data_IF_743722642809
#
_entry.id   IF_743722642809
#
_cell.length_a   1.000
_cell.length_b   1.000
_cell.length_c   1.000
_cell.angle_alpha   90.00
_cell.angle_beta   90.00
_cell.angle_gamma   90.00
#
_symmetry.space_group_name_H-M   'P 1'
#
loop_
_entity.id
_entity.type
_entity.pdbx_description
1 polymer ?
#
# COMPACT_ATOMS: atom_id res chain seq x y z
N UNK A 1 -24.11 -41.50 -42.76
CA UNK A 1 -22.57 -41.16 -42.28
C UNK A 1 -22.52 -40.15 -41.63
N UNK A 2 -23.41 -38.60 -42.22
CA UNK A 2 -23.30 -37.38 -41.41
C UNK A 2 -23.55 -37.34 -39.96
N UNK A 3 -24.12 -38.05 -39.18
CA UNK A 3 -24.84 -37.86 -37.98
C UNK A 3 -23.60 -38.90 -37.15
N UNK A 4 -22.95 -39.44 -37.77
CA UNK A 4 -21.84 -39.69 -36.71
C UNK A 4 -20.78 -39.03 -36.44
N UNK A 5 -20.99 -38.17 -38.10
CA UNK A 5 -19.47 -37.22 -37.68
C UNK A 5 -20.09 -35.72 -36.76
N UNK A 6 -21.07 -36.42 -36.66
CA UNK A 6 -21.62 -34.65 -36.31
C UNK A 6 -21.76 -34.63 -34.25
N UNK A 7 -21.17 -35.70 -33.98
CA UNK A 7 -21.73 -36.28 -32.89
C UNK A 7 -20.08 -36.67 -32.51
N UNK A 8 -19.29 -36.74 -33.38
CA UNK A 8 -17.61 -36.89 -33.28
C UNK A 8 -17.23 -35.54 -32.84
N UNK A 9 -17.38 -34.26 -33.82
CA UNK A 9 -17.16 -32.67 -33.75
C UNK A 9 -17.66 -32.50 -32.53
N UNK A 10 -18.96 -32.94 -32.19
CA UNK A 10 -18.87 -32.47 -30.72
C UNK A 10 -18.45 -33.05 -29.65
N UNK A 11 -18.04 -34.72 -29.43
CA UNK A 11 -16.89 -34.59 -28.53
C UNK A 11 -15.92 -33.81 -28.65
N UNK A 12 -15.13 -33.63 -29.43
CA UNK A 12 -14.09 -32.77 -30.04
C UNK A 12 -13.88 -31.49 -29.42
N UNK A 13 -14.77 -31.09 -29.68
CA UNK A 13 -15.51 -29.31 -28.75
C UNK A 13 -15.65 -30.06 -27.34
N UNK A 14 -16.07 -31.02 -26.79
CA UNK A 14 -16.41 -30.59 -25.94
C UNK A 14 -14.67 -31.43 -24.97
N UNK A 15 -13.94 -32.12 -25.34
CA UNK A 15 -12.49 -31.87 -25.02
C UNK A 15 -11.72 -30.72 -24.77
N UNK A 16 -12.14 -30.01 -26.22
CA UNK A 16 -11.14 -28.83 -26.32
C UNK A 16 -11.59 -27.94 -25.35
N UNK A 17 -12.80 -27.66 -24.99
CA UNK A 17 -13.28 -26.78 -24.02
C UNK A 17 -13.04 -26.59 -23.09
N UNK A 18 -12.63 -28.67 -22.02
CA UNK A 18 -12.32 -29.06 -20.84
C UNK A 18 -10.49 -28.59 -21.33
N UNK A 19 -9.90 -28.99 -21.83
CA UNK A 19 -8.58 -28.65 -22.00
C UNK A 19 -8.55 -27.41 -21.94
N UNK A 20 -9.02 -26.49 -22.93
CA UNK A 20 -8.72 -24.71 -22.69
C UNK A 20 -9.14 -24.44 -20.93
N UNK A 21 -10.26 -24.86 -20.65
CA UNK A 21 -10.51 -24.84 -19.06
C UNK A 21 -9.29 -25.02 -18.15
N UNK A 22 -8.46 -26.70 -18.24
CA UNK A 22 -7.32 -26.80 -17.46
C UNK A 22 -6.47 -26.18 -17.61
N UNK A 23 -5.83 -25.88 -18.61
CA UNK A 23 -4.93 -24.87 -19.01
C UNK A 23 -5.00 -23.27 -18.36
N UNK A 24 -6.20 -23.49 -18.37
CA UNK A 24 -6.56 -21.68 -17.99
C UNK A 24 -6.94 -21.60 -16.55
N UNK A 25 -7.23 -23.11 -15.55
CA UNK A 25 -6.76 -23.31 -13.97
C UNK A 25 -5.77 -23.12 -13.60
N UNK A 26 -4.85 -23.48 -14.23
CA UNK A 26 -3.24 -24.33 -14.23
C UNK A 26 -2.61 -22.38 -14.71
N UNK A 27 -3.09 -22.08 -15.38
CA UNK A 27 -2.44 -20.51 -15.30
C UNK A 27 -3.03 -19.39 -14.30
N UNK A 28 -4.77 -19.62 -13.92
CA UNK A 28 -4.85 -18.83 -12.95
C UNK A 28 -4.58 -19.17 -11.39
N UNK A 29 -4.15 -20.27 -11.44
CA UNK A 29 -3.40 -21.17 -10.08
C UNK A 29 -1.95 -20.80 -9.71
N UNK A 30 -1.42 -20.56 -10.88
CA UNK A 30 0.34 -19.88 -11.48
C UNK A 30 0.35 -18.60 -10.88
N UNK A 31 -0.67 -17.93 -11.43
CA UNK A 31 -1.05 -16.59 -10.92
C UNK A 31 -0.84 -15.98 -9.76
N UNK A 32 -1.88 -16.80 -8.80
CA UNK A 32 -2.06 -16.63 -7.77
C UNK A 32 -1.11 -17.22 -6.07
N UNK A 33 -0.48 -18.24 -6.91
CA UNK A 33 0.46 -18.59 -6.24
C UNK A 33 1.65 -17.48 -6.16
N UNK A 34 2.04 -16.67 -7.26
CA UNK A 34 2.84 -15.60 -7.37
C UNK A 34 2.45 -14.55 -7.07
N UNK A 35 1.04 -13.84 -7.26
CA UNK A 35 0.46 -12.92 -6.32
C UNK A 35 0.85 -13.32 -4.95
N UNK A 36 0.38 -14.43 -4.20
CA UNK A 36 0.65 -14.51 -2.92
C UNK A 36 2.03 -14.65 -2.56
N UNK A 37 3.00 -14.93 -3.42
CA UNK A 37 4.61 -14.78 -2.96
C UNK A 37 5.03 -13.32 -3.15
N UNK A 38 4.44 -12.68 -4.24
CA UNK A 38 4.78 -11.37 -4.01
C UNK A 38 4.31 -10.10 -2.55
N UNK A 39 3.25 -11.16 -2.37
CA UNK A 39 2.47 -9.99 -1.54
C UNK A 39 3.33 -10.31 0.00
N UNK A 40 3.10 -11.73 0.38
CA UNK A 40 3.78 -11.77 1.15
C UNK A 40 5.77 -11.79 1.17
N UNK A 41 6.21 -11.52 0.28
CA UNK A 41 7.78 -10.89 -0.11
C UNK A 41 7.74 -9.71 0.73
N UNK A 42 6.52 -8.59 -0.66
CA UNK A 42 6.64 -7.32 0.44
C UNK A 42 6.08 -6.97 1.11
N UNK A 43 5.27 -7.46 2.04
CA UNK A 43 4.58 -7.51 3.92
C UNK A 43 6.12 -8.04 4.55
N UNK A 44 6.77 -8.44 4.24
CA UNK A 44 8.07 -9.26 4.89
C UNK A 44 9.30 -7.47 4.98
N UNK A 45 9.24 -7.09 3.57
CA UNK A 45 10.44 -5.71 3.37
C UNK A 45 9.98 -4.64 4.10
N UNK A 46 8.38 -4.43 4.29
CA UNK A 46 7.95 -3.48 4.95
C UNK A 46 8.42 -3.63 6.75
N UNK A 47 7.63 -5.01 7.17
CA UNK A 47 8.40 -4.73 8.20
C UNK A 47 9.52 -4.78 8.78
N UNK A 48 10.38 -5.35 8.15
CA UNK A 48 11.86 -5.33 7.90
C UNK A 48 12.64 -3.69 8.06
N UNK A 49 11.92 -2.99 7.29
CA UNK A 49 12.34 -1.56 7.24
C UNK A 49 11.45 -1.23 8.26
N UNK A 50 10.41 -1.15 9.08
CA UNK A 50 9.74 -1.02 10.34
C UNK A 50 10.52 -1.13 11.16
N UNK A 51 11.11 -2.40 11.59
CA UNK A 51 12.27 -2.40 12.64
C UNK A 51 13.33 -2.04 12.01
N UNK A 52 13.72 -1.45 11.07
CA UNK A 52 14.84 -0.62 10.46
C UNK A 52 15.11 0.24 11.04
N UNK A 53 13.49 1.19 11.06
CA UNK A 53 13.50 2.51 11.26
C UNK A 53 12.96 2.83 12.93
N UNK A 54 12.80 1.75 13.47
CA UNK A 54 12.90 2.05 14.91
C UNK A 54 14.18 1.81 15.65
N UNK A 55 15.17 0.64 14.90
CA UNK A 55 16.81 0.80 15.22
C UNK A 55 17.15 1.96 14.97
N UNK A 56 17.61 2.37 13.94
CA UNK A 56 17.96 4.19 13.54
C UNK A 56 18.04 4.89 14.58
N UNK A 57 16.39 4.63 15.05
CA UNK A 57 15.86 5.89 15.68
C UNK A 57 16.52 5.86 17.21
N UNK A 58 16.33 4.77 17.72
CA UNK A 58 16.97 3.67 18.66
C UNK A 58 18.39 4.55 19.29
N UNK A 59 19.35 4.04 18.13
CA UNK A 59 20.99 4.41 18.23
C UNK A 59 21.07 6.04 18.14
N UNK A 60 20.29 6.43 17.24
CA UNK A 60 20.61 8.02 17.14
C UNK A 60 20.33 8.62 18.49
N UNK A 61 18.91 8.03 19.17
CA UNK A 61 18.22 8.61 20.77
C UNK A 61 19.51 8.23 21.43
N UNK A 62 20.15 7.08 21.39
CA UNK A 62 21.42 6.65 22.67
C UNK A 62 22.30 7.40 22.44
N UNK A 63 23.05 7.75 20.75
CA UNK A 63 24.00 8.80 20.99
C UNK A 63 23.40 10.29 21.88
N UNK A 64 22.48 11.00 21.16
CA UNK A 64 22.08 12.10 22.19
C UNK A 64 21.92 11.45 23.73
N UNK A 65 21.75 10.73 24.22
CA UNK A 65 21.70 10.15 25.55
C UNK A 65 23.13 10.26 26.09
N UNK A 66 24.32 9.36 25.48
CA UNK A 66 25.45 9.74 25.46
C UNK A 66 25.96 11.46 25.16
N UNK A 67 26.24 11.84 24.69
CA UNK A 67 26.23 13.40 24.38
C UNK A 67 25.66 14.09 25.83
N UNK A 68 24.21 14.07 25.79
CA UNK A 68 24.14 14.93 27.44
C UNK A 68 24.77 14.07 28.85
N UNK A 69 25.25 12.85 29.19
CA UNK A 69 25.79 12.16 29.80
C UNK A 69 27.39 12.81 29.97
N UNK A 70 27.76 12.96 28.90
CA UNK A 70 28.93 13.78 28.45
C UNK A 70 29.12 15.43 29.29
N UNK A 71 27.79 16.39 28.57
CA UNK A 71 27.94 17.40 29.21
C UNK A 71 27.56 17.45 30.59
N UNK A 72 26.83 16.50 31.11
CA UNK A 72 26.64 16.66 32.41
C UNK A 72 28.21 16.20 33.11
N UNK A 73 29.02 15.34 32.99
CA UNK A 73 30.04 15.30 33.45
C UNK A 73 31.29 16.20 33.60
N UNK A 74 30.76 16.45 32.48
CA UNK A 74 31.71 18.14 31.90
C UNK A 74 31.57 19.48 32.43
N UNK A 75 30.26 19.30 32.97
CA UNK A 75 29.38 20.28 33.85
C UNK A 75 29.74 20.13 35.47
N UNK A 76 29.89 18.91 35.85
CA UNK A 76 30.22 18.79 36.94
C UNK A 76 31.77 18.42 37.30
N UNK A 77 32.51 18.58 36.60
CA UNK A 77 34.15 18.35 37.01
C UNK A 77 34.33 20.16 36.52
N UNK A 78 33.05 20.69 35.71
CA UNK A 78 33.58 22.19 35.54
C UNK A 78 33.39 22.94 37.02
N UNK A 79 32.43 22.51 37.75
CA UNK A 79 31.82 23.02 39.09
C UNK A 79 32.50 23.02 40.07
N UNK A 80 33.36 21.80 39.86
CA UNK A 80 34.17 21.35 41.10
C UNK A 80 35.55 22.28 40.87
N UNK A 81 36.38 22.54 39.52
CA UNK A 81 37.37 23.74 39.80
C UNK A 81 37.18 24.55 39.77
N UNK A 82 35.62 25.01 39.45
CA UNK A 82 35.23 26.74 39.74
C UNK A 82 35.07 27.31 41.01
N UNK A 83 34.34 25.99 41.91
CA UNK A 83 34.62 25.89 43.67
C UNK A 83 35.74 26.18 44.03
N UNK A 84 36.74 24.86 43.48
CA UNK A 84 38.03 25.09 44.06
C UNK A 84 39.25 26.39 43.74
N UNK A 85 38.59 26.84 42.86
CA UNK A 85 39.27 28.39 42.63
C UNK A 85 38.48 29.40 42.93
N UNK A 86 37.05 29.62 43.68
CA UNK A 86 36.69 30.37 43.98
C UNK A 86 36.99 30.31 45.58
N UNK A 87 37.41 29.28 46.38
CA UNK A 87 37.47 29.00 47.40
C UNK A 87 38.91 29.73 47.64
N UNK A 88 40.15 29.56 46.72
CA UNK A 88 41.61 30.04 46.69
C UNK A 88 41.16 31.62 46.77
N UNK A 89 40.19 31.76 45.66
CA UNK A 89 40.27 33.72 45.82
C UNK A 89 40.01 34.27 46.57
N UNK A 90 38.80 33.61 47.33
CA UNK A 90 38.05 33.93 48.61
C UNK A 90 39.07 33.83 50.05
N UNK A 91 40.35 32.66 49.73
CA UNK A 91 41.00 32.91 50.57
C UNK A 91 42.27 33.68 50.80
N UNK A 92 43.03 33.99 49.44
CA UNK A 92 43.72 35.13 49.27
C UNK A 92 42.83 36.68 49.12
N UNK A 93 41.70 36.59 49.33
CA UNK A 93 40.65 37.80 49.35
C UNK A 93 41.07 38.41 51.38
N UNK A 94 40.66 36.98 51.78
CA UNK A 94 40.54 37.10 53.69
C UNK A 94 42.06 37.54 53.42
N UNK A 95 43.31 37.09 53.61
CA UNK A 95 44.23 37.15 53.63
C UNK A 95 44.89 38.63 53.32
N UNK A 96 44.79 39.00 52.03
CA UNK A 96 45.15 40.21 52.03
C UNK A 96 44.12 41.77 53.14
N UNK A 97 43.20 40.86 53.36
CA UNK A 97 42.23 41.77 54.19
C UNK A 97 43.23 41.69 55.75
N UNK A 98 43.25 40.97 55.79
CA UNK A 98 44.20 40.59 57.05
C UNK A 98 45.64 41.26 57.10
N UNK A 99 46.17 41.47 56.06
CA UNK A 99 47.38 42.14 55.78
C UNK A 99 47.53 43.35 55.53
N UNK A 100 46.37 43.65 55.06
CA UNK A 100 46.13 45.61 55.02
C UNK A 100 46.08 46.18 56.01
N UNK A 101 44.96 45.71 56.73
CA UNK A 101 44.52 46.52 58.30
C UNK A 101 44.42 47.65 57.27
N UNK A 102 43.39 47.95 56.55
CA UNK A 102 42.75 49.10 55.68
C UNK A 102 41.36 48.91 56.22
N UNK A 103 40.94 49.73 56.63
CA UNK A 103 39.37 50.00 56.69
C UNK A 103 39.22 50.75 55.20
N UNK A 104 39.05 50.15 54.37
CA UNK A 104 38.23 50.83 53.17
C UNK A 104 36.92 51.23 53.55
N UNK A 105 36.60 52.26 52.93
CA UNK A 105 35.26 52.84 52.97
C UNK A 105 33.84 51.43 52.79
N UNK A 106 33.08 50.92 54.08
CA UNK A 106 32.68 49.65 54.17
C UNK A 106 33.04 48.41 54.40
N UNK A 107 32.22 47.93 55.54
CA UNK A 107 32.71 46.91 56.39
C UNK A 107 33.49 45.78 55.79
N UNK A 108 34.49 45.70 55.60
CA UNK A 108 35.18 44.15 54.91
C UNK A 108 34.67 43.20 54.90
N UNK A 109 33.63 43.26 56.17
CA UNK A 109 32.95 41.84 56.09
C UNK A 109 31.74 41.67 54.81
N UNK A 110 31.28 42.83 54.57
CA UNK A 110 30.25 43.18 53.18
C UNK A 110 30.83 42.90 51.85
N UNK A 111 32.47 43.24 51.59
CA UNK A 111 32.72 43.51 50.64
C UNK A 111 33.03 41.71 50.66
N UNK A 112 32.97 41.04 51.04
CA UNK A 112 33.38 39.51 50.82
C UNK A 112 31.81 39.18 51.12
N UNK A 113 31.32 39.18 52.27
CA UNK A 113 30.32 38.76 51.40
C UNK A 113 29.38 38.76 50.46
N UNK A 114 29.43 40.34 49.91
CA UNK A 114 29.30 40.12 48.23
C UNK A 114 30.34 39.41 47.17
N UNK A 115 30.94 39.74 47.66
CA UNK A 115 32.01 38.25 46.50
C UNK A 115 31.41 36.97 46.67
N UNK A 116 31.57 36.78 47.95
CA UNK A 116 30.38 35.29 48.56
C UNK A 116 29.39 34.97 47.26
N UNK A 117 28.47 35.94 47.59
CA UNK A 117 27.14 36.08 46.86
C UNK A 117 27.14 35.85 45.18
N UNK A 118 28.50 36.61 44.51
CA UNK A 118 28.44 37.21 43.08
C UNK A 118 29.09 35.37 42.60
N UNK A 119 30.24 34.66 43.42
CA UNK A 119 30.60 33.41 43.24
C UNK A 119 29.79 32.20 43.34
N UNK A 120 28.79 32.43 43.80
CA UNK A 120 27.61 31.41 44.26
C UNK A 120 27.04 31.83 43.12
N UNK A 121 26.20 32.77 42.50
CA UNK A 121 25.19 32.86 41.49
C UNK A 121 26.21 32.53 40.41
N UNK A 122 27.25 32.99 40.06
CA UNK A 122 27.88 32.29 38.76
C UNK A 122 27.90 30.80 39.02
N UNK A 123 27.86 30.24 40.07
CA UNK A 123 28.16 28.45 40.19
C UNK A 123 26.46 27.80 40.08
N UNK A 124 25.59 28.78 40.08
CA UNK A 124 23.97 28.41 40.38
C UNK A 124 24.00 28.22 38.31
N UNK A 125 24.36 29.69 37.90
CA UNK A 125 24.28 29.75 36.47
C UNK A 125 24.99 28.82 35.75
N UNK A 126 25.84 28.46 35.84
CA UNK A 126 26.79 27.55 35.25
C UNK A 126 26.37 26.02 35.56
N UNK A 127 25.60 25.29 36.47
CA UNK A 127 24.43 24.42 36.54
C UNK A 127 23.50 24.93 36.04
N UNK A 128 22.96 25.64 36.26
CA UNK A 128 21.29 25.83 34.82
C UNK A 128 22.22 25.22 33.87
N UNK A 129 22.67 26.21 32.88
CA UNK A 129 22.96 26.04 31.53
C UNK A 129 23.62 24.78 31.36
N UNK A 130 24.24 24.08 32.50
CA UNK A 130 24.66 22.79 31.52
C UNK A 130 23.36 21.46 31.57
N UNK A 131 22.38 21.75 32.95
CA UNK A 131 21.26 21.39 32.92
C UNK A 131 20.41 21.38 31.90
N UNK A 132 20.46 22.91 31.30
CA UNK A 132 19.14 22.89 30.44
C UNK A 132 19.81 22.34 29.19
N UNK A 133 20.95 22.20 28.84
CA UNK A 133 21.98 21.61 27.59
C UNK A 133 21.58 19.94 28.06
N UNK A 134 21.70 19.72 28.39
CA UNK A 134 21.61 18.38 29.08
C UNK A 134 19.65 17.67 28.66
N UNK A 135 19.00 18.66 29.20
CA UNK A 135 17.37 18.33 29.15
C UNK A 135 17.12 18.51 27.54
N UNK A 136 17.36 19.50 26.79
CA UNK A 136 17.39 19.86 25.71
C UNK A 136 17.73 18.56 24.78
N UNK A 137 19.14 17.84 24.90
CA UNK A 137 19.60 16.83 24.61
C UNK A 137 18.82 15.97 24.90
N UNK A 138 18.43 15.53 25.65
CA UNK A 138 17.29 14.29 26.36
C UNK A 138 15.59 14.73 25.61
N UNK A 139 15.81 15.91 25.41
CA UNK A 139 13.90 16.26 24.58
C UNK A 139 14.30 15.42 23.46
N UNK A 140 15.69 16.19 22.54
CA UNK A 140 15.83 15.76 21.32
C UNK A 140 15.81 14.03 21.24
N UNK A 141 16.77 13.48 22.39
CA UNK A 141 16.60 11.84 22.30
C UNK A 141 15.30 11.36 22.08
N UNK A 142 14.13 12.11 23.09
CA UNK A 142 12.71 11.80 22.94
C UNK A 142 12.11 11.43 21.86
N UNK A 143 12.40 12.79 21.22
CA UNK A 143 11.50 13.15 19.72
C UNK A 143 12.35 12.20 18.36
N UNK A 144 13.44 11.89 19.05
CA UNK A 144 14.04 10.56 17.70
C UNK A 144 12.98 9.20 17.88
N UNK A 145 12.75 8.74 19.38
CA UNK A 145 12.42 7.49 19.95
C UNK A 145 11.07 7.84 19.09
N UNK A 146 10.30 9.00 19.51
CA UNK A 146 8.91 8.75 19.07
C UNK A 146 8.77 9.07 17.44
N UNK A 147 9.75 9.90 16.70
CA UNK A 147 9.56 9.76 15.18
C UNK A 147 9.79 8.06 14.92
N UNK A 148 10.84 7.49 15.55
CA UNK A 148 10.64 6.47 14.97
C UNK A 148 9.79 5.30 15.62
N UNK A 149 8.83 5.56 16.41
CA UNK A 149 7.73 4.94 16.71
C UNK A 149 6.57 5.07 15.96
N UNK A 150 6.53 6.60 15.71
CA UNK A 150 5.36 6.64 14.23
C UNK A 150 6.04 6.58 13.20
N UNK A 151 7.36 6.63 12.64
CA UNK A 151 7.38 5.98 11.60
C UNK A 151 7.43 4.42 11.45
N UNK A 152 7.85 3.68 11.90
CA UNK A 152 7.34 1.99 12.56
C UNK A 152 5.74 1.81 12.55
N UNK A 153 5.08 2.42 13.18
CA UNK A 153 3.42 2.57 13.45
C UNK A 153 3.03 2.80 11.50
N UNK A 154 3.44 3.64 10.78
CA UNK A 154 2.46 3.87 9.94
C UNK A 154 3.63 2.53 8.76
N UNK A 155 4.56 2.03 8.92
CA UNK A 155 5.06 0.87 7.97
C UNK A 155 4.19 -0.25 8.63
N UNK A 156 4.04 -0.27 9.83
CA UNK A 156 2.86 -1.60 10.14
C UNK A 156 1.18 -1.12 9.48
N UNK A 157 1.18 -0.48 9.69
CA UNK A 157 -0.33 -0.18 9.10
C UNK A 157 -0.07 -0.39 7.47
N UNK A 158 0.96 0.16 6.77
CA UNK A 158 1.38 -0.43 5.52
C UNK A 158 1.43 -1.77 5.35
N UNK A 159 1.81 -2.60 5.78
CA UNK A 159 1.90 -4.24 6.21
C UNK A 159 1.10 -4.58 6.64
N UNK A 160 -0.16 -4.41 6.82
CA UNK A 160 -1.26 -4.77 7.38
C UNK A 160 -2.30 -4.20 6.44
N UNK A 161 -2.00 -3.71 5.38
CA UNK A 161 -2.78 -3.07 4.32
C UNK A 161 -2.45 -4.15 3.61
N UNK A 162 -1.33 -4.09 3.05
CA UNK A 162 -0.61 -5.13 1.91
C UNK A 162 -1.04 -6.49 2.56
N UNK A 163 -1.14 -7.44 3.60
CA UNK A 163 -1.93 -8.08 4.27
C UNK A 163 -2.95 -8.53 3.79
N UNK A 164 -3.94 -7.40 3.99
CA UNK A 164 -5.30 -7.62 3.56
C UNK A 164 -5.95 -7.48 2.79
N UNK A 165 -4.88 -6.48 1.16
CA UNK A 165 -5.12 -6.71 -0.20
C UNK A 165 -4.75 -8.31 -0.53
N UNK A 166 -3.54 -9.01 -0.21
CA UNK A 166 -3.27 -10.31 0.22
C UNK A 166 -4.53 -11.16 0.39
N UNK A 167 -5.02 -11.61 1.79
CA UNK A 167 -6.17 -11.54 2.14
C UNK A 167 -7.52 -11.70 1.09
N UNK A 168 -7.62 -10.32 -0.02
CA UNK A 168 -8.98 -10.35 -0.89
C UNK A 168 -8.33 -10.75 -2.31
N UNK A 169 -6.82 -11.03 -1.89
CA UNK A 169 -6.76 -11.82 -3.75
C UNK A 169 -7.27 -13.06 -4.00
N UNK A 170 -7.08 -14.00 -3.24
CA UNK A 170 -8.32 -15.53 -3.36
C UNK A 170 -9.68 -15.73 -3.32
N UNK A 171 -10.23 -14.11 -2.87
CA UNK A 171 -11.66 -13.46 -3.35
C UNK A 171 -11.82 -13.23 -5.00
N UNK A 172 -10.76 -12.42 -5.20
CA UNK A 172 -10.87 -12.14 -6.60
C UNK A 172 -10.45 -13.23 -7.34
N UNK A 173 -9.50 -13.85 -7.13
CA UNK A 173 -9.42 -15.44 -7.75
C UNK A 173 -11.02 -16.43 -7.90
N UNK A 174 -11.38 -16.64 -7.04
CA UNK A 174 -12.89 -17.01 -7.01
C UNK A 174 -13.62 -16.69 -7.64
N UNK A 175 -13.77 -15.27 -8.05
CA UNK A 175 -14.89 -14.68 -9.32
C UNK A 175 -14.68 -14.63 -10.47
N UNK A 176 -12.69 -14.95 -11.04
CA UNK A 176 -12.66 -15.26 -11.96
C UNK A 176 -12.39 -16.72 -12.45
N UNK A 177 -12.77 -17.69 -11.44
CA UNK A 177 -13.08 -18.62 -11.33
C UNK A 177 -14.36 -19.09 -11.85
N UNK A 178 -15.25 -18.42 -11.54
CA UNK A 178 -16.86 -18.64 -11.60
C UNK A 178 -16.84 -18.00 -12.68
N UNK A 179 -16.30 -16.35 -13.28
CA UNK A 179 -16.57 -16.11 -14.62
C UNK A 179 -16.31 -17.32 -15.84
N UNK A 180 -14.71 -18.12 -15.71
CA UNK A 180 -14.38 -18.98 -16.66
C UNK A 180 -15.36 -20.25 -16.56
N UNK A 181 -16.23 -20.41 -15.70
CA UNK A 181 -17.39 -21.79 -15.48
C UNK A 181 -18.60 -20.57 -15.79
N UNK A 182 -18.75 -19.90 -15.63
CA UNK A 182 -20.11 -19.18 -16.73
C UNK A 182 -19.76 -19.59 -18.32
N UNK A 183 -18.65 -18.96 -18.53
CA UNK A 183 -18.27 -18.78 -19.61
C UNK A 183 -17.79 -20.72 -20.95
N UNK A 184 -17.89 -21.89 -19.37
CA UNK A 184 -17.34 -22.93 -19.87
C UNK A 184 -18.93 -23.35 -19.97
N UNK A 185 -20.05 -23.20 -19.12
CA UNK A 185 -21.53 -23.49 -19.07
C UNK A 185 -22.03 -22.91 -19.97
N UNK A 186 -21.74 -21.79 -20.47
CA UNK A 186 -21.96 -20.71 -21.59
C UNK A 186 -21.85 -21.87 -22.93
N UNK A 187 -20.48 -21.77 -23.30
CA UNK A 187 -20.23 -22.79 -24.29
C UNK A 187 -20.79 -24.31 -24.07
N UNK A 188 -20.72 -24.63 -23.47
CA UNK A 188 -21.83 -26.16 -22.85
C UNK A 188 -23.02 -26.20 -23.75
N UNK A 189 -23.33 -25.22 -23.22
CA UNK A 189 -25.06 -24.72 -23.22
C UNK A 189 -25.28 -24.69 -25.02
N UNK A 190 -24.70 -23.77 -25.84
CA UNK A 190 -24.43 -23.76 -27.21
C UNK A 190 -24.05 -24.70 -27.82
N UNK A 191 -23.15 -25.75 -27.58
CA UNK A 191 -23.01 -26.80 -28.00
C UNK A 191 -24.00 -27.88 -27.85
N UNK A 192 -24.60 -28.40 -26.35
CA UNK A 192 -25.86 -28.16 -26.58
C UNK A 192 -27.05 -28.60 -27.50
N UNK A 193 -27.37 -26.99 -27.46
CA UNK A 193 -27.90 -26.26 -29.07
C UNK A 193 -27.87 -26.52 -29.72
N UNK A 194 -26.70 -26.86 -30.44
CA UNK A 194 -26.60 -27.44 -31.85
C UNK A 194 -26.64 -28.71 -31.40
N UNK A 195 -26.39 -29.69 -31.09
CA UNK A 195 -27.25 -31.14 -30.60
C UNK A 195 -28.56 -31.30 -30.78
N UNK A 196 -29.15 -30.46 -30.22
CA UNK A 196 -30.47 -30.08 -30.38
C UNK A 196 -30.94 -29.70 -31.59
N UNK A 197 -30.25 -29.01 -32.32
CA UNK A 197 -31.05 -27.84 -33.60
C UNK A 197 -30.42 -29.57 -34.96
N UNK A 198 -29.29 -30.24 -34.30
CA UNK A 198 -28.85 -31.00 -35.74
C UNK A 198 -30.26 -32.36 -35.62
N UNK A 199 -30.29 -33.02 -34.28
CA UNK A 199 -31.52 -33.41 -33.76
C UNK A 199 -32.86 -33.46 -34.39
N UNK A 200 -33.35 -32.00 -34.18
CA UNK A 200 -34.30 -31.45 -34.44
C UNK A 200 -34.81 -30.95 -36.73
N UNK A 201 -33.32 -30.71 -36.86
CA UNK A 201 -33.00 -30.98 -38.74
C UNK A 201 -33.03 -32.04 -39.24
N UNK A 202 -32.54 -33.50 -38.25
CA UNK A 202 -32.91 -34.45 -38.49
C UNK A 202 -34.59 -34.99 -38.59
N UNK A 203 -34.76 -34.97 -37.56
CA UNK A 203 -36.76 -35.38 -37.25
C UNK A 203 -37.60 -34.34 -38.42
N UNK A 204 -37.85 -32.96 -38.71
CA UNK A 204 -37.63 -32.37 -40.26
C UNK A 204 -37.49 -32.67 -41.08
N UNK A 205 -36.07 -33.25 -41.58
CA UNK A 205 -35.80 -33.88 -43.02
C UNK A 205 -36.43 -35.31 -42.83
N UNK A 206 -36.58 -35.84 -41.72
CA UNK A 206 -37.79 -37.46 -42.00
C UNK A 206 -39.14 -37.09 -42.02
N UNK A 207 -39.50 -35.78 -41.50
CA UNK A 207 -40.59 -35.33 -41.95
C UNK A 207 -40.98 -34.65 -43.37
N UNK A 208 -40.49 -34.15 -43.70
CA UNK A 208 -40.09 -33.58 -45.12
C UNK A 208 -40.23 -34.76 -46.16
N UNK A 209 -39.56 -36.00 -46.25
CA UNK A 209 -39.51 -37.01 -47.30
C UNK A 209 -40.66 -37.69 -46.50
N UNK A 210 -41.25 -37.91 -45.41
CA UNK A 210 -42.81 -38.75 -45.45
C UNK A 210 -43.51 -37.63 -46.43
N UNK A 211 -43.50 -36.46 -45.73
CA UNK A 211 -44.32 -35.98 -46.18
C UNK A 211 -44.73 -35.40 -48.01
N UNK A 212 -43.23 -35.14 -48.38
CA UNK A 212 -42.96 -35.25 -49.74
C UNK A 212 -43.87 -37.25 -50.46
N UNK A 213 -43.51 -37.60 -49.94
CA UNK A 213 -43.84 -39.25 -50.37
C UNK A 213 -45.27 -39.13 -50.33
N UNK A 214 -45.95 -38.93 -49.10
CA UNK A 214 -47.37 -38.58 -48.89
C UNK A 214 -47.95 -37.43 -50.39
N UNK A 215 -47.42 -37.01 -50.45
CA UNK A 215 -47.61 -35.22 -51.55
C UNK A 215 -47.63 -35.83 -52.97
N UNK A 216 -47.26 -36.90 -52.71
CA UNK A 216 -47.07 -37.40 -54.77
C UNK A 216 -48.63 -38.51 -54.84
N UNK A 217 -48.92 -38.71 -53.37
CA UNK A 217 -50.24 -39.58 -54.03
C UNK A 217 -51.65 -38.73 -53.96
N UNK A 218 -51.59 -37.24 -53.72
CA UNK A 218 -52.57 -36.35 -53.36
C UNK A 218 -52.87 -35.69 -54.36
N UNK A 219 -52.46 -35.63 -55.48
CA UNK A 219 -52.21 -34.37 -56.59
C UNK A 219 -53.28 -34.61 -58.24
N UNK A 220 -54.81 -34.66 -57.39
CA UNK A 220 -55.53 -34.99 -58.62
C UNK A 220 -57.27 -34.07 -58.27
N UNK A 221 -56.63 -32.85 -56.97
CA UNK A 221 -57.91 -32.34 -56.45
C UNK A 221 -57.63 -30.82 -56.22
N UNK A 222 -57.10 -29.84 -57.18
CA UNK A 222 -56.75 -28.67 -56.65
C UNK A 222 -56.77 -27.87 -58.56
N UNK A 223 -58.10 -27.85 -58.80
CA UNK A 223 -58.30 -26.74 -60.15
C UNK A 223 -59.47 -26.77 -58.97
N UNK A 224 -60.35 -25.25 -58.83
CA UNK A 224 -61.02 -24.97 -58.09
C UNK A 224 -60.70 -23.94 -56.98
N UNK A 225 -61.34 -22.53 -56.90
CA UNK A 225 -61.41 -21.95 -55.51
C UNK A 225 -60.89 -21.11 -54.74
N UNK A 226 -60.18 -19.65 -55.68
CA UNK A 226 -60.05 -18.55 -54.59
C UNK A 226 -60.53 -18.11 -53.65
N UNK A 227 -60.26 -17.81 -52.30
CA UNK A 227 -60.27 -16.43 -52.02
C UNK A 227 -59.88 -16.09 -50.24
N UNK A 228 -59.52 -15.58 -50.09
CA UNK A 228 -59.60 -14.79 -48.51
C UNK A 228 -58.96 -15.25 -47.69
N UNK A 229 -57.66 -14.64 -46.79
CA UNK A 229 -57.84 -13.27 -46.01
C UNK A 229 -57.77 -14.11 -44.58
N UNK A 230 -56.20 -13.56 -43.79
CA UNK A 230 -56.17 -12.99 -42.50
C UNK A 230 -54.88 -13.08 -41.64
N UNK A 231 -54.47 -12.31 -41.56
CA UNK A 231 -53.63 -12.25 -39.91
C UNK A 231 -52.42 -13.16 -39.40
N UNK A 232 -51.56 -12.30 -39.22
CA UNK A 232 -50.51 -12.97 -37.83
C UNK A 232 -48.90 -12.40 -38.35
N UNK A 233 -48.92 -11.00 -38.01
CA UNK A 233 -47.79 -10.86 -37.07
C UNK A 233 -46.11 -11.22 -38.04
N UNK A 234 -45.53 -10.34 -38.33
CA UNK A 234 -43.93 -10.31 -38.25
C UNK A 234 -43.26 -9.16 -38.34
N UNK A 235 -41.99 -9.13 -37.26
CA UNK A 235 -40.95 -8.28 -37.23
C UNK A 235 -41.36 -6.79 -36.41
N UNK A 236 -40.62 -6.91 -35.25
CA UNK A 236 -39.89 -5.58 -34.54
C UNK A 236 -38.65 -5.77 -34.31
N UNK A 237 -37.97 -6.16 -35.34
CA UNK A 237 -36.11 -6.26 -35.27
C UNK A 237 -35.81 -4.37 -34.72
N UNK A 238 -34.69 -4.71 -34.07
CA UNK A 238 -34.07 -3.62 -32.92
C UNK A 238 -33.54 -2.50 -33.97
N UNK A 239 -33.46 -1.56 -33.08
CA UNK A 239 -32.48 -0.34 -33.36
C UNK A 239 -31.97 0.52 -32.14
N UNK A 240 -31.54 -0.27 -30.98
CA UNK A 240 -31.21 0.74 -30.33
C UNK A 240 -29.17 0.29 -30.04
N UNK A 241 -28.60 0.93 -30.96
CA UNK A 241 -26.86 1.53 -30.91
C UNK A 241 -26.94 2.73 -30.70
N UNK A 242 -26.08 2.96 -29.14
CA UNK A 242 -24.93 4.19 -29.51
C UNK A 242 -25.10 5.12 -28.92
N UNK A 243 -26.03 5.76 -27.73
CA UNK A 243 -25.44 6.85 -27.31
C UNK A 243 -24.72 7.06 -26.15
N UNK A 244 -23.51 7.28 -26.15
CA UNK A 244 -23.14 7.69 -25.25
C UNK A 244 -21.48 9.17 -25.51
N UNK A 245 -22.39 9.86 -25.45
CA UNK A 245 -21.52 11.25 -25.64
C UNK A 245 -20.66 11.45 -24.46
N UNK A 246 -18.96 11.78 -24.89
CA UNK A 246 -18.24 13.22 -24.23
C UNK A 246 -17.90 12.84 -22.64
N UNK A 247 -16.71 12.69 -22.22
CA UNK A 247 -15.91 12.71 -21.07
C UNK A 247 -14.39 13.73 -21.53
N UNK A 248 -14.69 15.14 -21.58
CA UNK A 248 -13.75 15.84 -21.56
C UNK A 248 -12.76 15.18 -20.12
N UNK A 249 -11.02 15.60 -20.73
CA UNK A 249 -10.19 15.30 -19.93
C UNK A 249 -8.83 15.93 -20.10
N UNK A 250 -8.88 17.14 -20.20
CA UNK A 250 -7.86 18.29 -19.87
C UNK A 250 -6.80 18.02 -18.47
N UNK A 251 -5.74 19.09 -18.72
CA UNK A 251 -4.82 19.12 -17.19
C UNK A 251 -3.63 17.58 -18.10
N UNK A 252 -2.31 17.75 -17.48
CA UNK A 252 -1.61 19.00 -17.27
C UNK A 252 -0.31 18.69 -17.96
N UNK A 253 0.50 20.48 -18.28
CA UNK A 253 1.46 19.91 -18.69
C UNK A 253 3.10 19.91 -17.73
N UNK A 254 3.74 18.97 -17.41
CA UNK A 254 4.83 19.15 -16.29
C UNK A 254 6.11 19.84 -17.49
N UNK A 255 6.42 21.15 -17.46
CA UNK A 255 7.57 21.76 -18.03
C UNK A 255 8.48 21.50 -16.27
N UNK A 256 9.96 20.20 -16.81
CA UNK A 256 10.95 20.17 -15.77
C UNK A 256 11.95 21.01 -16.61
N UNK A 257 11.91 22.27 -15.50
CA UNK A 257 13.21 23.60 -15.54
C UNK A 257 14.40 22.79 -14.78
N UNK A 258 15.13 22.25 -15.48
CA UNK A 258 16.36 21.85 -15.01
C UNK A 258 17.17 22.93 -15.04
N UNK A 259 17.52 23.84 -13.67
CA UNK A 259 18.81 24.38 -13.42
C UNK A 259 19.39 24.02 -12.23
N UNK A 260 20.81 23.43 -12.64
CA UNK A 260 21.86 24.11 -12.73
C UNK A 260 22.17 24.72 -11.86
N UNK A 261 23.17 24.37 -10.53
CA UNK A 261 23.81 24.60 -9.71
C UNK A 261 25.27 24.20 -10.30
N UNK A 262 25.88 25.13 -10.74
CA UNK A 262 27.11 24.72 -10.59
C UNK A 262 27.99 25.16 -9.61
N UNK A 263 28.77 23.68 -8.63
CA UNK A 263 30.25 24.23 -7.91
C UNK A 263 31.04 24.45 -8.22
N UNK A 264 31.58 25.65 -8.57
CA UNK A 264 33.53 25.59 -8.90
C UNK A 264 33.95 25.44 -7.85
N UNK A 265 35.21 24.66 -8.02
CA UNK A 265 36.38 24.61 -7.08
C UNK A 265 37.21 25.76 -7.07
#
# INVERSE_FOLDING_TARGET
MQYNAQKEAARNQEALTKYNYAVQAQNIRQQQALAEWSARAQAGQVEANAAIARQTAETNARMLEGQAQGELSRGVEQQRRTREDQLRVAALQRARFAKGGVAMAGSPVEVLAESARYMQLALSDAWYETNTKRDSLLWDAQMQRYGGEVSSAQYKMQASLLRAEGALAPVRARMQMREAEFHRLAGLNEASGMKSAATAGLVTGIGTTMLSLAGSYGTWGSLFGETAKGAGAAASTGAAMNASAKGTGTVLATKAKVTGFGFKF
#
